data_IF_244826265739
#
_entry.id   IF_244826265739
#
_cell.length_a   1.000
_cell.length_b   1.000
_cell.length_c   1.000
_cell.angle_alpha   90.00
_cell.angle_beta   90.00
_cell.angle_gamma   90.00
#
_symmetry.space_group_name_H-M   'P 1'
#
loop_
_entity.id
_entity.type
_entity.pdbx_description
1 polymer ?
#
# COMPACT_ATOMS: atom_id res chain seq x y z
N UNK A 1 4.51 -25.72 -0.34
CA UNK A 1 4.13 -24.50 0.45
C UNK A 1 3.98 -23.46 -0.60
N UNK A 2 2.21 -22.83 -0.12
CA UNK A 2 2.13 -21.84 -1.34
C UNK A 2 2.86 -20.46 -0.67
N UNK A 3 3.03 -19.53 -2.07
CA UNK A 3 3.24 -18.50 -1.48
C UNK A 3 2.09 -17.45 -1.30
N UNK A 4 2.22 -16.65 -0.79
CA UNK A 4 1.60 -15.68 -0.76
C UNK A 4 1.41 -14.40 -2.15
N UNK A 5 0.60 -14.90 -2.48
CA UNK A 5 0.21 -13.80 -3.93
C UNK A 5 0.14 -12.31 -3.49
N UNK A 6 0.38 -12.15 -2.36
CA UNK A 6 -0.12 -10.49 -1.88
C UNK A 6 2.05 -9.97 -1.92
N UNK A 7 3.20 -11.48 -1.40
CA UNK A 7 3.95 -10.93 -1.14
C UNK A 7 4.89 -10.93 -2.31
N UNK A 8 4.34 -11.38 -3.82
CA UNK A 8 5.09 -11.40 -4.55
C UNK A 8 5.52 -9.47 -5.25
N UNK A 9 6.80 -9.67 -5.67
CA UNK A 9 6.88 -8.47 -6.03
C UNK A 9 5.72 -7.30 -7.49
N UNK A 10 5.26 -8.17 -8.55
CA UNK A 10 4.32 -7.53 -9.13
C UNK A 10 2.97 -7.50 -8.27
N UNK A 11 2.59 -8.20 -7.22
CA UNK A 11 1.36 -7.62 -6.46
C UNK A 11 1.93 -6.49 -5.78
N UNK A 12 2.72 -6.30 -5.26
CA UNK A 12 3.21 -5.39 -4.20
C UNK A 12 3.04 -3.98 -5.44
N UNK A 13 3.60 -3.74 -7.08
CA UNK A 13 3.53 -2.95 -7.96
C UNK A 13 2.37 -2.66 -8.13
N UNK A 14 1.51 -3.41 -8.18
CA UNK A 14 -0.04 -3.21 -8.65
C UNK A 14 -0.82 -2.58 -7.10
N UNK A 15 -0.46 -3.03 -5.80
CA UNK A 15 -1.06 -2.17 -4.64
C UNK A 15 -0.54 -0.91 -4.68
N UNK A 16 0.84 -0.74 -5.14
CA UNK A 16 1.31 0.46 -5.04
C UNK A 16 0.78 1.97 -6.03
N UNK A 17 0.28 0.83 -7.44
CA UNK A 17 -0.10 1.54 -8.45
C UNK A 17 -1.69 2.12 -7.97
N UNK A 18 -2.16 1.16 -7.01
CA UNK A 18 -3.65 1.32 -7.04
C UNK A 18 -3.75 2.74 -5.66
N UNK A 19 -2.68 2.60 -4.92
CA UNK A 19 -2.85 3.90 -3.58
C UNK A 19 -2.38 4.73 -4.32
N UNK A 20 -1.38 5.00 -5.56
CA UNK A 20 -0.89 6.42 -6.09
C UNK A 20 -1.81 6.50 -6.78
N UNK A 21 -2.92 6.03 -7.58
CA UNK A 21 -4.01 6.10 -8.44
C UNK A 21 -4.76 7.41 -7.15
N UNK A 22 -5.06 6.84 -6.13
CA UNK A 22 -6.42 7.39 -5.13
C UNK A 22 -5.46 8.17 -4.52
N UNK A 23 -4.37 8.86 -4.83
CA UNK A 23 -3.35 9.97 -3.64
C UNK A 23 -3.40 11.11 -4.80
N UNK A 24 -3.03 12.00 -4.95
CA UNK A 24 -3.34 13.41 -5.25
C UNK A 24 -1.89 14.66 -5.06
N UNK A 25 -1.08 13.49 -4.75
CA UNK A 25 0.15 14.20 -4.44
C UNK A 25 1.61 12.89 -4.21
N UNK A 26 2.56 13.50 -4.33
CA UNK A 26 3.60 12.75 -4.09
C UNK A 26 4.04 12.00 -2.84
N UNK A 27 4.75 10.74 -2.62
CA UNK A 27 4.02 10.29 -1.13
C UNK A 27 5.78 9.25 -1.36
N UNK A 28 5.99 8.75 0.01
CA UNK A 28 7.34 8.06 0.12
C UNK A 28 6.72 6.77 0.10
N UNK A 29 8.06 5.90 0.02
CA UNK A 29 7.45 4.34 0.60
C UNK A 29 7.24 3.82 2.08
N UNK A 30 7.58 4.82 3.08
CA UNK A 30 7.57 4.55 4.33
C UNK A 30 5.62 5.33 4.55
N UNK A 31 5.08 5.74 3.93
CA UNK A 31 3.95 5.88 3.75
C UNK A 31 3.32 4.78 3.47
N UNK A 32 3.10 4.52 2.06
CA UNK A 32 2.88 3.24 1.25
C UNK A 32 3.16 2.15 2.07
N UNK A 33 4.40 1.63 2.69
CA UNK A 33 4.41 0.86 3.78
C UNK A 33 3.38 0.51 4.65
N UNK A 34 3.46 1.75 5.24
CA UNK A 34 2.06 1.70 6.40
C UNK A 34 0.75 1.86 6.21
N UNK A 35 0.15 2.40 4.72
CA UNK A 35 -0.40 2.06 4.05
C UNK A 35 -1.53 0.54 4.10
N UNK A 36 -0.13 -0.08 2.94
CA UNK A 36 0.03 -0.86 2.67
C UNK A 36 -0.44 -2.20 4.00
N UNK A 37 0.22 -2.20 4.83
CA UNK A 37 0.40 -2.74 6.29
C UNK A 37 -1.53 -2.98 6.34
N UNK A 38 -2.18 -1.41 6.92
CA UNK A 38 -3.34 -1.59 7.07
C UNK A 38 -4.57 -2.14 6.10
N UNK A 39 -4.06 -1.99 5.16
CA UNK A 39 -4.93 -2.24 4.07
C UNK A 39 -4.91 -4.10 3.88
N UNK A 40 -3.81 -4.37 3.99
CA UNK A 40 -4.19 -6.13 3.55
C UNK A 40 -4.03 -6.55 5.22
N UNK A 41 -3.97 -5.67 6.32
CA UNK A 41 -4.62 -6.42 7.48
C UNK A 41 -5.60 -5.75 8.15
N UNK A 42 -6.59 -5.35 7.31
CA UNK A 42 -7.97 -4.38 8.21
C UNK A 42 -9.01 -4.36 9.36
N UNK A 43 -8.59 -6.20 9.04
CA UNK A 43 -9.05 -6.88 10.29
C UNK A 43 -8.44 -6.40 11.88
N UNK A 44 -7.73 -6.65 11.78
CA UNK A 44 -6.74 -6.30 12.63
C UNK A 44 -6.43 -4.90 13.13
N UNK A 45 -6.92 -4.02 12.47
CA UNK A 45 -6.86 -2.43 13.07
C UNK A 45 -8.37 -1.98 13.37
N UNK A 46 -9.27 -2.79 13.04
CA UNK A 46 -10.45 -2.20 13.27
C UNK A 46 -11.20 -1.35 11.88
N UNK A 47 -10.67 -1.34 10.93
CA UNK A 47 -10.95 -1.06 9.51
C UNK A 47 -11.53 -1.25 8.32
N UNK A 48 -11.94 -2.82 8.45
CA UNK A 48 -12.72 -4.16 7.89
C UNK A 48 -13.23 -5.26 8.52
N UNK A 49 -14.09 -5.92 7.95
CA UNK A 49 -14.44 -7.32 8.39
C UNK A 49 -13.20 -8.16 7.80
N UNK A 50 -12.74 -8.15 7.10
CA UNK A 50 -11.88 -9.35 6.52
C UNK A 50 -10.35 -8.52 5.93
N UNK A 51 -9.37 -9.66 6.34
CA UNK A 51 -8.15 -9.01 6.01
C UNK A 51 -7.61 -9.66 4.43
N UNK A 52 -7.20 -9.29 3.61
CA UNK A 52 -6.71 -9.60 2.30
C UNK A 52 -5.63 -10.82 2.05
N UNK A 53 -4.93 -11.10 3.31
CA UNK A 53 -4.00 -11.89 3.28
C UNK A 53 -4.17 -12.87 3.99
N UNK A 54 -5.79 -13.52 4.50
CA UNK A 54 -6.27 -14.07 5.58
C UNK A 54 -6.56 -13.59 6.73
N UNK A 55 -6.96 -14.38 7.42
CA UNK A 55 -7.24 -14.61 9.10
C UNK A 55 -5.85 -14.66 10.39
N UNK A 56 -4.68 -14.59 9.74
CA UNK A 56 -3.59 -15.50 10.05
C UNK A 56 -3.10 -13.44 11.48
N UNK A 57 -2.47 -13.79 12.34
CA UNK A 57 -2.16 -12.93 13.73
C UNK A 57 -1.05 -11.66 12.46
N UNK A 58 -1.09 -10.19 13.55
CA UNK A 58 -0.40 -9.76 12.34
C UNK A 58 1.25 -10.26 12.87
N UNK A 59 2.02 -10.11 11.78
CA UNK A 59 3.75 -10.59 12.45
C UNK A 59 4.46 -9.39 13.06
N UNK A 60 5.47 -9.98 13.82
CA UNK A 60 6.16 -9.10 14.42
C UNK A 60 7.25 -8.48 13.07
N UNK A 61 7.14 -7.20 12.78
CA UNK A 61 8.19 -6.65 11.58
C UNK A 61 7.36 -6.38 10.37
N UNK A 62 6.19 -6.53 10.29
CA UNK A 62 4.62 -6.79 8.90
C UNK A 62 5.61 -5.18 8.65
N UNK A 63 5.36 -4.02 9.51
CA UNK A 63 5.53 -2.96 8.92
C UNK A 63 6.63 -2.77 8.00
N UNK A 64 7.64 -3.16 8.56
CA UNK A 64 9.05 -2.98 7.81
C UNK A 64 9.08 -4.12 6.55
N UNK A 65 8.74 -5.19 6.47
CA UNK A 65 8.47 -5.49 5.24
C UNK A 65 7.90 -4.97 4.23
N UNK A 66 6.47 -4.39 4.77
CA UNK A 66 5.71 -3.94 3.74
C UNK A 66 6.42 -2.39 2.86
N UNK A 67 7.57 -2.27 3.76
CA UNK A 67 8.01 -0.68 3.20
C UNK A 67 8.72 -1.20 2.64
N UNK A 68 9.65 -2.03 2.74
CA UNK A 68 10.57 -3.01 1.71
C UNK A 68 10.18 -3.14 0.30
N UNK A 69 9.09 -4.07 0.24
CA UNK A 69 8.31 -4.44 -0.88
C UNK A 69 7.77 -3.16 -1.24
N UNK A 70 7.28 -2.00 -0.80
CA UNK A 70 6.69 -0.64 -1.29
C UNK A 70 8.25 0.12 -2.05
N UNK A 71 9.09 -0.31 -1.73
CA UNK A 71 10.14 0.59 -1.74
C UNK A 71 11.03 0.16 -3.03
N UNK A 72 11.07 -1.52 -3.03
CA UNK A 72 11.31 -2.50 -4.50
C UNK A 72 10.49 -1.96 -5.60
N UNK A 73 8.69 -1.71 -5.42
CA UNK A 73 7.82 -1.99 -6.14
C UNK A 73 7.67 -0.47 -6.64
N UNK A 74 8.20 0.91 -5.82
CA UNK A 74 8.60 2.04 -6.27
C UNK A 74 9.04 2.28 -7.80
N UNK A 75 10.41 1.70 -7.09
CA UNK A 75 11.54 1.48 -8.08
C UNK A 75 11.28 0.91 -9.23
N UNK A 76 10.73 -0.11 -8.87
CA UNK A 76 10.25 -1.01 -10.83
C UNK A 76 9.36 -0.11 -10.87
N UNK A 77 8.27 0.26 -10.93
CA UNK A 77 7.35 1.11 -11.54
C UNK A 77 8.44 2.49 -12.01
N UNK A 78 9.01 2.90 -11.83
CA UNK A 78 9.41 4.25 -11.96
C UNK A 78 10.41 3.83 -13.56
N UNK A 79 11.00 2.37 -12.98
CA UNK A 79 11.76 2.00 -14.50
C UNK A 79 10.62 1.96 -15.84
N UNK A 80 9.51 1.53 -15.56
CA UNK A 80 8.24 1.00 -16.37
C UNK A 80 7.83 2.22 -16.94
N UNK A 81 8.03 3.01 -16.19
CA UNK A 81 7.28 4.38 -16.39
C UNK A 81 5.69 4.47 -16.10
N UNK A 82 5.71 3.82 -15.35
CA UNK A 82 4.45 3.74 -14.66
C UNK A 82 3.84 5.10 -13.23
N UNK A 83 5.08 5.49 -13.03
CA UNK A 83 5.41 5.90 -11.62
C UNK A 83 6.92 7.28 -12.33
N UNK A 84 6.42 8.43 -11.50
CA UNK A 84 7.75 9.45 -11.36
C UNK A 84 7.97 9.63 -10.22
N UNK A 85 8.90 9.80 -9.45
CA UNK A 85 9.84 10.88 -8.62
C UNK A 85 9.90 12.44 -8.63
N UNK A 86 8.75 12.56 -8.19
CA UNK A 86 8.71 13.98 -8.43
C UNK A 86 9.37 15.32 -7.44
N UNK A 87 9.94 15.77 -7.53
CA UNK A 87 11.03 16.59 -6.63
C UNK A 87 10.55 18.30 -6.72
N UNK A 88 9.67 18.38 -7.43
CA UNK A 88 9.36 19.20 -7.65
C UNK A 88 8.16 20.19 -6.59
N UNK A 89 7.27 19.26 -6.26
CA UNK A 89 6.45 19.33 -5.22
C UNK A 89 7.01 19.56 -3.84
N UNK A 90 5.87 20.13 -2.96
CA UNK A 90 6.39 21.06 -1.25
C UNK A 90 6.92 19.41 -0.58
N UNK A 91 6.30 18.85 -0.70
CA UNK A 91 6.39 16.97 -0.32
C UNK A 91 7.02 16.04 -1.87
N UNK A 92 8.43 15.51 -1.46
CA UNK A 92 9.24 14.75 -2.23
C UNK A 92 8.38 13.65 -2.46
N UNK A 93 8.25 13.21 -3.00
CA UNK A 93 7.99 11.72 -3.49
C UNK A 93 7.55 10.91 -4.49
N UNK A 94 6.99 9.86 -4.82
CA UNK A 94 6.58 9.27 -5.96
C UNK A 94 4.71 9.55 -6.17
N UNK A 95 4.57 9.61 -7.20
CA UNK A 95 3.36 10.04 -7.76
C UNK A 95 3.25 8.98 -9.20
N UNK A 96 2.11 9.11 -9.40
CA UNK A 96 1.38 8.02 -10.59
C UNK A 96 1.82 8.68 -12.12
N UNK A 97 2.10 7.79 -13.21
CA UNK A 97 2.07 9.21 -14.62
C UNK A 97 0.79 8.47 -15.14
N UNK A 98 0.59 9.03 -16.51
CA UNK A 98 -0.48 8.68 -16.82
C UNK A 98 -0.96 7.44 -17.49
N UNK A 99 0.17 7.50 -17.49
CA UNK A 99 0.26 5.60 -18.23
C UNK A 99 0.36 4.68 -17.10
N UNK A 100 0.67 5.14 -15.67
CA UNK A 100 0.21 3.92 -14.70
C UNK A 100 -1.01 4.36 -14.34
N UNK A 101 -1.63 5.94 -14.47
CA UNK A 101 -3.06 6.00 -14.17
C UNK A 101 -3.52 4.57 -15.64
N UNK A 102 -4.12 4.29 -16.58
CA UNK A 102 -3.91 3.56 -17.54
C UNK A 102 -4.14 2.47 -16.79
N UNK A 103 -3.44 1.65 -16.49
CA UNK A 103 -2.85 0.48 -16.07
C UNK A 103 -3.82 0.17 -14.97
N UNK A 104 -4.52 1.19 -13.84
CA UNK A 104 -5.04 1.22 -13.03
C UNK A 104 -6.36 0.75 -13.76
N UNK A 105 -6.49 1.43 -14.97
CA UNK A 105 -8.34 2.17 -14.94
C UNK A 105 -8.37 0.70 -15.81
N UNK A 106 -7.77 -0.13 -16.46
CA UNK A 106 -7.88 -1.63 -16.94
C UNK A 106 -7.98 -2.74 -16.07
N UNK A 107 -7.57 -3.06 -14.81
CA UNK A 107 -7.60 -3.84 -14.04
C UNK A 107 -9.13 -4.48 -13.75
N UNK A 108 -9.23 -5.08 -13.87
CA UNK A 108 -11.01 -5.99 -13.82
C UNK A 108 -10.91 -7.08 -13.10
N UNK A 109 -9.72 -7.33 -12.53
CA UNK A 109 -10.26 -8.93 -11.45
C UNK A 109 -10.75 -8.56 -10.35
N UNK A 110 -11.17 -9.95 -9.54
CA UNK A 110 -11.70 -10.24 -8.29
C UNK A 110 -11.37 -9.39 -7.67
N UNK A 111 -9.80 -10.13 -7.54
CA UNK A 111 -8.53 -9.71 -6.62
C UNK A 111 -8.39 -7.69 -6.25
N UNK A 112 -8.12 -7.33 -7.61
CA UNK A 112 -8.40 -6.02 -7.94
C UNK A 112 -9.94 -4.85 -7.52
N UNK A 113 -10.41 -5.51 -7.44
CA UNK A 113 -11.80 -4.99 -7.10
C UNK A 113 -11.90 -5.15 -5.56
N UNK A 114 -11.84 -6.37 -4.93
CA UNK A 114 -11.66 -6.14 -3.48
C UNK A 114 -10.43 -5.41 -2.93
N UNK A 115 -9.33 -4.81 -3.41
CA UNK A 115 -8.66 -4.52 -3.49
C UNK A 115 -8.45 -2.67 -3.82
N UNK A 116 -9.55 -2.27 -4.18
CA UNK A 116 -9.48 -1.03 -4.52
C UNK A 116 -11.03 -0.73 -3.84
N UNK A 117 -12.08 -1.75 -3.06
CA UNK A 117 -12.88 -1.32 -1.76
C UNK A 117 -11.77 -1.47 -0.39
N UNK A 118 -11.02 -2.21 -0.25
CA UNK A 118 -10.37 -2.30 0.91
C UNK A 118 -9.35 -0.98 1.15
N UNK A 119 -8.64 -0.32 0.03
CA UNK A 119 -7.42 0.79 -0.16
C UNK A 119 -8.74 1.99 0.11
N UNK A 120 -10.08 2.23 -0.19
CA UNK A 120 -10.87 2.95 -0.04
C UNK A 120 -11.19 3.62 1.14
N UNK A 121 -11.42 2.09 2.34
CA UNK A 121 -11.85 2.18 3.41
C UNK A 121 -10.25 2.30 4.10
N UNK A 122 -9.62 2.40 4.04
CA UNK A 122 -7.81 2.76 4.52
C UNK A 122 -7.98 3.82 4.50
N UNK A 123 -7.97 4.39 3.27
CA UNK A 123 -7.98 6.20 2.85
C UNK A 123 -9.20 6.88 4.23
N UNK A 124 -10.32 6.59 3.90
CA UNK A 124 -11.29 7.11 4.79
C UNK A 124 -11.01 6.81 6.28
N UNK A 125 -10.41 5.91 6.78
CA UNK A 125 -10.01 5.53 7.94
C UNK A 125 -8.66 6.43 8.75
N UNK A 126 -7.49 6.46 7.83
CA UNK A 126 -6.72 6.89 8.10
C UNK A 126 -5.75 7.65 7.22
N UNK A 127 -6.22 8.22 6.31
CA UNK A 127 -5.51 8.88 5.38
C UNK A 127 -5.05 10.41 5.61
N UNK A 128 -5.66 10.68 6.57
CA UNK A 128 -4.96 12.32 7.47
C UNK A 128 -3.93 11.70 8.15
N UNK A 129 -4.00 10.89 8.78
CA UNK A 129 -2.77 10.45 9.57
C UNK A 129 -1.20 10.70 8.58
N UNK A 130 0.10 11.03 9.47
CA UNK A 130 1.45 11.28 9.18
C UNK A 130 1.32 9.81 9.21
N UNK A 131 2.86 9.77 8.58
CA UNK A 131 3.49 8.45 8.21
C UNK A 131 3.97 7.91 9.97
N UNK A 132 4.25 8.98 10.50
CA UNK A 132 4.93 8.61 11.73
C UNK A 132 3.80 8.17 12.82
N UNK A 133 2.47 8.59 12.51
CA UNK A 133 1.21 8.23 13.48
C UNK A 133 0.86 7.18 13.39
N UNK A 134 0.98 6.83 11.85
CA UNK A 134 0.26 5.41 11.32
C UNK A 134 1.58 4.30 11.59
N UNK A 135 2.68 4.51 11.88
CA UNK A 135 3.53 3.66 11.96
C UNK A 135 3.97 2.95 13.45
N UNK A 136 3.23 3.90 14.62
CA UNK A 136 3.23 4.25 15.60
C UNK A 136 1.91 2.98 15.72
N UNK A 137 0.81 3.56 15.11
CA UNK A 137 -0.30 2.63 15.42
C UNK A 137 -0.07 1.27 15.36
N UNK A 138 0.80 0.78 14.22
CA UNK A 138 0.92 -0.31 13.41
C UNK A 138 1.79 -1.35 14.74
N UNK A 139 3.12 -0.60 14.99
CA UNK A 139 3.79 -1.18 16.09
C UNK A 139 3.15 -1.24 17.35
N UNK A 140 2.21 -1.04 17.92
CA UNK A 140 1.23 -0.54 18.74
C UNK A 140 0.99 -2.34 18.75
N UNK A 141 -0.02 -2.35 17.23
CA UNK A 141 -0.98 -3.64 17.44
C UNK A 141 0.25 -5.14 17.53
N UNK A 142 1.30 -5.14 16.81
CA UNK A 142 2.10 -6.00 16.46
C UNK A 142 3.21 -6.36 17.70
N UNK A 143 3.22 -5.40 18.43
CA UNK A 143 3.69 -5.54 20.09
C UNK A 143 2.29 -6.41 20.59
N UNK A 144 1.13 -6.25 19.98
CA UNK A 144 0.07 -6.70 21.41
C UNK A 144 -0.28 -8.13 20.48
N UNK A 145 0.24 -8.27 19.57
CA UNK A 145 -0.41 -9.56 18.91
C UNK A 145 0.41 -10.73 18.90
#
# INVERSE_FOLDING_TARGET
>A
MAISLLDTAFEAELRALVFLFFLDEPVNADYLGAIDTLTINQRSFGIGSDNLNGTHRLAAGELRTRTDLMRQALKQLALKGLTIFDTSAEQVGFRITDEGASVVNKLRTEYAERFFAAALDTFEAAGRASTRQLAKIITSVEAAS
#
